data_IF_981815882567
#
_entry.id   IF_981815882567
#
_cell.length_a   1.000
_cell.length_b   1.000
_cell.length_c   1.000
_cell.angle_alpha   90.00
_cell.angle_beta   90.00
_cell.angle_gamma   90.00
#
_symmetry.space_group_name_H-M   'P 1'
#
loop_
_entity.id
_entity.type
_entity.pdbx_description
1 polymer ?
#
# COMPACT_ATOMS: atom_id res chain seq x y z
N UNK A 1 19.98 12.08 60.53
CA UNK A 1 20.81 12.72 59.75
C UNK A 1 20.81 11.91 57.97
N UNK A 2 20.45 10.33 58.79
CA UNK A 2 20.57 9.58 57.54
C UNK A 2 19.36 10.01 56.22
N UNK A 3 18.64 10.73 57.18
CA UNK A 3 17.01 10.51 56.00
C UNK A 3 17.51 11.73 54.85
N UNK A 4 18.49 12.10 54.87
CA UNK A 4 18.59 13.06 53.45
C UNK A 4 18.97 12.21 52.41
N UNK A 5 19.91 11.30 52.92
CA UNK A 5 20.51 10.03 51.88
C UNK A 5 19.26 8.99 51.32
N UNK A 6 18.48 8.90 51.98
CA UNK A 6 17.35 7.84 51.55
C UNK A 6 17.07 8.43 50.50
N UNK A 7 16.07 9.93 50.46
CA UNK A 7 15.74 10.33 49.87
C UNK A 7 16.32 10.97 48.58
N UNK A 8 17.51 11.16 48.15
CA UNK A 8 18.80 11.17 47.02
C UNK A 8 18.58 9.78 46.48
N UNK A 9 18.37 8.47 47.00
CA UNK A 9 18.91 7.23 46.83
C UNK A 9 17.23 6.68 45.98
N UNK A 10 16.22 7.28 46.22
CA UNK A 10 14.88 7.31 45.70
C UNK A 10 14.44 7.86 44.36
N UNK A 11 15.33 8.92 44.37
CA UNK A 11 15.20 9.77 43.50
C UNK A 11 16.09 9.09 42.21
N UNK A 12 16.65 9.11 42.47
CA UNK A 12 17.68 8.81 41.10
C UNK A 12 17.42 7.06 40.77
N UNK A 13 16.32 6.07 41.82
CA UNK A 13 15.83 5.17 40.99
C UNK A 13 14.68 5.22 40.01
N UNK A 14 13.93 6.86 40.28
CA UNK A 14 12.95 6.76 39.28
C UNK A 14 13.50 7.45 38.06
N UNK A 15 14.81 7.78 37.84
CA UNK A 15 15.08 8.72 36.86
C UNK A 15 15.88 7.26 35.54
N UNK A 16 15.69 5.97 36.02
CA UNK A 16 16.66 5.08 35.40
C UNK A 16 15.21 4.23 34.40
N UNK A 17 13.87 4.68 34.49
CA UNK A 17 13.10 3.80 33.85
C UNK A 17 12.20 4.51 32.34
N UNK A 18 13.23 5.11 31.85
CA UNK A 18 12.74 5.78 30.33
C UNK A 18 13.19 4.99 29.35
N UNK A 19 12.40 4.15 28.92
CA UNK A 19 12.69 3.17 27.72
C UNK A 19 12.38 3.78 26.85
N UNK A 20 13.02 4.36 25.61
CA UNK A 20 13.14 4.64 24.37
C UNK A 20 12.08 3.81 23.63
N UNK A 21 10.92 4.22 23.42
CA UNK A 21 9.88 3.13 22.59
C UNK A 21 10.25 3.20 20.95
N UNK A 22 11.07 2.15 20.57
CA UNK A 22 10.90 2.54 19.52
C UNK A 22 9.70 1.89 18.52
N UNK A 23 9.19 2.80 17.93
CA UNK A 23 7.98 3.09 16.94
C UNK A 23 8.38 2.47 15.51
N UNK A 24 8.32 1.48 15.07
CA UNK A 24 8.00 0.56 13.69
C UNK A 24 7.49 1.74 12.95
N UNK A 25 8.36 2.17 12.14
CA UNK A 25 7.86 3.39 10.95
C UNK A 25 7.57 2.66 9.90
N UNK A 26 6.18 3.27 9.22
CA UNK A 26 5.48 2.98 8.39
C UNK A 26 5.23 3.59 7.43
N UNK A 27 4.94 3.52 5.82
CA UNK A 27 5.55 3.76 4.77
C UNK A 27 4.15 3.19 4.07
N UNK A 28 3.13 4.18 3.26
CA UNK A 28 3.03 4.13 2.32
C UNK A 28 3.52 4.00 0.79
N UNK A 29 3.55 3.12 0.60
CA UNK A 29 4.03 2.68 -0.69
C UNK A 29 2.99 2.56 -2.06
N UNK A 30 3.32 2.91 -3.05
CA UNK A 30 2.03 3.41 -4.08
C UNK A 30 2.93 2.82 -5.52
N UNK A 31 1.49 1.67 -5.67
CA UNK A 31 2.26 1.63 -7.43
C UNK A 31 0.98 1.89 -8.86
N UNK A 32 1.26 2.67 -9.48
CA UNK A 32 0.91 3.05 -10.40
C UNK A 32 0.53 1.86 -11.90
N UNK A 33 -0.45 2.14 -12.22
CA UNK A 33 -0.87 1.36 -13.69
C UNK A 33 -1.40 2.12 -14.68
N UNK A 34 -1.28 2.18 -15.74
CA UNK A 34 -1.66 2.68 -16.83
C UNK A 34 -2.35 2.19 -17.67
N UNK A 35 -3.45 3.22 -17.98
CA UNK A 35 -4.14 2.64 -18.78
C UNK A 35 -4.47 3.75 -20.38
N UNK A 36 -4.62 3.20 -21.43
CA UNK A 36 -5.02 3.96 -22.88
C UNK A 36 -6.13 4.48 -22.53
N UNK A 37 -6.22 6.03 -22.77
CA UNK A 37 -7.48 6.78 -22.77
C UNK A 37 -8.43 6.31 -23.54
N UNK A 38 -9.41 6.13 -23.05
CA UNK A 38 -11.17 5.36 -22.92
C UNK A 38 -11.00 3.77 -23.28
N UNK A 39 -9.75 3.56 -22.62
CA UNK A 39 -10.02 2.22 -22.72
C UNK A 39 -10.00 1.31 -21.55
N UNK A 40 -10.33 0.37 -21.27
CA UNK A 40 -10.46 -0.60 -20.07
C UNK A 40 -9.64 -1.69 -20.00
N UNK A 41 -8.38 -1.94 -20.95
CA UNK A 41 -7.90 -3.00 -21.10
C UNK A 41 -6.45 -2.78 -20.49
N UNK A 42 -6.02 -3.69 -19.67
CA UNK A 42 -5.01 -3.56 -19.11
C UNK A 42 -3.41 -4.32 -19.63
N UNK A 43 -3.10 -3.59 -20.24
CA UNK A 43 -1.64 -3.85 -20.99
C UNK A 43 -0.59 -4.34 -20.24
N UNK A 44 -0.24 -5.54 -19.31
CA UNK A 44 1.10 -4.99 -18.90
C UNK A 44 1.93 -5.33 -19.32
N UNK A 45 2.41 -5.10 -20.73
CA UNK A 45 4.14 -4.64 -20.93
C UNK A 45 4.22 -3.31 -21.77
N UNK A 46 2.70 -2.23 -21.61
CA UNK A 46 2.85 -1.14 -21.99
C UNK A 46 3.38 0.07 -20.45
N UNK A 47 3.88 1.22 -21.25
CA UNK A 47 4.11 2.12 -20.80
C UNK A 47 4.44 1.45 -19.21
N UNK A 48 5.25 0.38 -18.73
CA UNK A 48 6.04 0.62 -17.55
C UNK A 48 5.26 -0.45 -16.61
N UNK A 49 4.14 -0.76 -16.85
CA UNK A 49 3.42 -1.64 -16.21
C UNK A 49 3.61 -2.66 -15.50
N UNK A 50 4.77 -3.44 -17.03
CA UNK A 50 5.27 -4.62 -16.39
C UNK A 50 6.41 -4.94 -15.49
N UNK A 51 7.07 -3.66 -15.62
CA UNK A 51 7.72 -3.12 -13.94
C UNK A 51 7.11 -3.17 -12.93
N UNK A 52 6.15 -2.26 -12.62
CA UNK A 52 5.63 -1.96 -11.82
C UNK A 52 4.80 -3.41 -11.05
N UNK A 53 4.30 -3.93 -12.22
CA UNK A 53 3.43 -4.98 -11.53
C UNK A 53 4.61 -5.78 -11.08
N UNK A 54 5.67 -6.57 -11.37
CA UNK A 54 6.90 -6.92 -10.67
C UNK A 54 7.22 -6.34 -9.10
N UNK A 55 7.31 -5.03 -9.40
CA UNK A 55 7.89 -4.59 -8.24
C UNK A 55 6.51 -4.82 -7.10
N UNK A 56 5.49 -4.54 -7.59
CA UNK A 56 4.26 -4.89 -6.43
C UNK A 56 3.86 -6.02 -6.33
N UNK A 57 4.56 -7.18 -6.88
CA UNK A 57 3.84 -8.57 -6.79
C UNK A 57 5.14 -8.89 -6.08
N UNK A 58 6.24 -8.44 -6.13
CA UNK A 58 7.69 -8.83 -4.70
C UNK A 58 7.08 -8.58 -3.60
N UNK A 59 6.20 -6.83 -3.18
CA UNK A 59 5.85 -6.52 -2.24
C UNK A 59 4.92 -7.28 -1.37
N UNK A 60 4.21 -7.75 -2.68
CA UNK A 60 3.15 -8.76 -1.74
C UNK A 60 3.62 -9.91 -1.43
N UNK A 61 4.56 -10.79 -1.97
CA UNK A 61 4.69 -11.75 -1.58
C UNK A 61 5.67 -12.00 0.09
N UNK A 62 6.83 -10.04 -0.26
CA UNK A 62 7.11 -10.02 1.25
C UNK A 62 6.17 -9.68 2.56
N UNK A 63 4.84 -9.49 2.06
CA UNK A 63 3.89 -9.26 3.15
C UNK A 63 2.72 -10.51 3.36
N UNK A 64 2.87 -11.18 2.31
CA UNK A 64 1.59 -11.84 2.28
C UNK A 64 0.84 -12.16 2.89
N UNK A 65 1.79 -12.90 4.63
CA UNK A 65 1.28 -13.32 5.43
C UNK A 65 0.16 -12.59 5.87
N UNK A 66 0.66 -11.57 5.80
CA UNK A 66 -0.55 -9.92 6.57
C UNK A 66 -1.57 -9.59 5.61
N UNK A 67 -1.28 -9.89 4.55
CA UNK A 67 -2.32 -9.62 3.74
C UNK A 67 -3.44 -10.32 3.94
N UNK A 68 -2.86 -11.90 3.76
CA UNK A 68 -3.93 -12.83 3.59
C UNK A 68 -4.63 -12.67 5.10
N UNK A 69 -4.21 -11.95 6.46
CA UNK A 69 -4.54 -12.34 7.23
C UNK A 69 -5.77 -11.10 7.60
N UNK A 70 -5.78 -10.15 6.89
CA UNK A 70 -6.59 -8.95 6.49
C UNK A 70 -6.03 -7.82 7.43
N UNK A 71 -4.57 -7.90 8.19
CA UNK A 71 -3.62 -6.71 8.68
C UNK A 71 -3.78 -5.35 7.54
N UNK A 72 -3.27 -6.37 6.90
CA UNK A 72 -2.67 -5.03 5.53
C UNK A 72 -3.57 -4.78 4.11
N UNK A 73 -4.32 -4.34 4.24
CA UNK A 73 -4.96 -4.19 3.04
C UNK A 73 -4.78 -3.82 1.54
N UNK A 74 -4.87 -3.72 0.92
CA UNK A 74 -4.50 -3.38 -0.55
C UNK A 74 -5.70 -2.24 -1.31
N UNK A 75 -5.11 -1.16 -1.15
CA UNK A 75 -6.58 -0.03 -1.53
C UNK A 75 -5.82 -0.06 -2.86
N UNK A 76 -6.75 -0.37 -3.91
CA UNK A 76 -6.92 0.09 -5.53
C UNK A 76 -8.04 1.29 -5.55
N UNK A 77 -7.19 1.73 -6.23
CA UNK A 77 -8.25 3.07 -6.39
C UNK A 77 -7.86 3.12 -8.32
N UNK A 78 -9.51 3.00 -8.29
CA UNK A 78 -9.64 3.33 -10.36
C UNK A 78 -9.68 4.76 -11.04
N UNK A 79 -9.05 5.27 -11.83
CA UNK A 79 -9.61 6.49 -12.21
C UNK A 79 -9.97 6.18 -13.91
N UNK A 80 -10.30 6.85 -14.60
CA UNK A 80 -11.14 7.99 -15.66
C UNK A 80 -11.34 9.44 -15.78
N UNK A 81 -10.87 10.19 -16.97
CA UNK A 81 -11.35 10.99 -17.08
C UNK A 81 -12.09 11.20 -18.81
N UNK A 82 -11.50 9.77 -19.53
CA UNK A 82 -11.27 10.42 -20.75
C UNK A 82 -12.72 9.94 -21.89
N UNK A 83 -13.45 9.73 -20.80
CA UNK A 83 -14.81 9.36 -21.64
C UNK A 83 -15.73 10.68 -21.40
N UNK A 84 -16.88 10.87 -21.97
CA UNK A 84 -17.41 11.64 -22.46
C UNK A 84 -18.51 12.03 -20.84
N UNK A 85 -18.95 11.34 -20.06
CA UNK A 85 -19.62 11.77 -18.76
C UNK A 85 -18.93 10.92 -17.30
N UNK A 86 -19.60 11.59 -16.65
CA UNK A 86 -19.10 11.11 -15.13
C UNK A 86 -19.55 9.45 -15.24
N UNK A 87 -20.77 9.52 -15.34
CA UNK A 87 -21.19 7.84 -15.05
C UNK A 87 -20.41 7.00 -16.09
N UNK A 88 -19.92 7.12 -16.93
CA UNK A 88 -19.00 6.30 -18.02
C UNK A 88 -17.54 6.57 -17.53
N UNK A 89 -17.23 7.16 -17.09
CA UNK A 89 -15.83 7.11 -16.24
C UNK A 89 -15.60 6.57 -15.08
N UNK A 90 -16.80 6.77 -14.21
CA UNK A 90 -16.64 6.28 -12.97
C UNK A 90 -17.31 3.75 -13.51
N UNK A 91 -17.57 4.19 -14.21
CA UNK A 91 -17.77 2.54 -14.39
C UNK A 91 -16.68 2.12 -15.52
N UNK A 92 -15.94 3.16 -15.92
CA UNK A 92 -14.97 2.50 -16.79
C UNK A 92 -13.56 2.10 -15.55
N UNK A 93 -13.83 2.78 -14.65
CA UNK A 93 -12.20 2.98 -13.51
C UNK A 93 -12.71 1.89 -12.63
N UNK A 94 -14.46 1.81 -12.68
CA UNK A 94 -14.45 0.12 -12.01
C UNK A 94 -13.57 -0.67 -12.71
N UNK A 95 -13.64 -0.50 -13.88
CA UNK A 95 -13.52 -2.35 -15.08
C UNK A 95 -12.13 -2.70 -14.67
N UNK A 96 -11.17 -0.60 -14.71
CA UNK A 96 -10.03 -0.99 -14.75
C UNK A 96 -9.32 -1.68 -13.07
N UNK A 97 -10.05 -0.91 -12.28
CA UNK A 97 -9.45 -1.48 -10.79
C UNK A 97 -9.65 -3.02 -11.31
N UNK A 98 -10.90 -3.82 -11.66
CA UNK A 98 -11.30 -4.83 -11.20
C UNK A 98 -10.41 -5.65 -12.13
N UNK A 99 -9.80 -5.64 -13.32
CA UNK A 99 -8.17 -5.87 -14.14
C UNK A 99 -7.43 -6.24 -13.00
N UNK A 100 -6.86 -5.00 -12.62
CA UNK A 100 -5.79 -4.89 -12.09
C UNK A 100 -5.80 -6.07 -11.03
N UNK A 101 -7.26 -5.92 -9.94
CA UNK A 101 -7.09 -6.62 -9.09
C UNK A 101 -7.22 -8.19 -9.59
N UNK A 102 -7.89 -8.34 -10.51
CA UNK A 102 -8.01 -10.05 -11.11
C UNK A 102 -6.36 -10.76 -11.42
N UNK A 103 -5.60 -9.42 -12.06
CA UNK A 103 -3.86 -9.77 -12.38
C UNK A 103 -3.34 -10.23 -11.00
N UNK A 104 -3.57 -9.71 -9.55
CA UNK A 104 -3.08 -10.06 -8.75
C UNK A 104 -3.39 -11.18 -7.77
N UNK A 105 -4.59 -11.45 -8.03
CA UNK A 105 -5.57 -12.60 -7.59
C UNK A 105 -4.90 -13.79 -8.24
N UNK A 106 -4.45 -13.84 -9.75
CA UNK A 106 -4.41 -15.13 -10.19
C UNK A 106 -2.74 -15.11 -10.16
N UNK A 107 -1.70 -13.70 -10.16
CA UNK A 107 -0.20 -14.07 -9.98
C UNK A 107 -0.13 -14.29 -8.30
N UNK A 108 -0.59 -13.55 -7.54
CA UNK A 108 -0.21 -13.59 -6.11
C UNK A 108 -1.27 -14.18 -5.11
N UNK A 109 -2.18 -14.96 -5.37
CA UNK A 109 -2.67 -15.81 -4.53
C UNK A 109 -3.51 -15.15 -3.86
N UNK A 110 -3.49 -13.67 -3.68
CA UNK A 110 -4.65 -13.12 -2.97
C UNK A 110 -5.99 -13.00 -3.20
N UNK A 111 -6.98 -12.46 -2.36
CA UNK A 111 -8.48 -12.79 -2.62
C UNK A 111 -9.15 -11.53 -2.50
N UNK A 112 -10.11 -11.81 -3.63
CA UNK A 112 -11.32 -10.20 -3.86
C UNK A 112 -11.10 -9.55 -2.17
N UNK A 113 -11.24 -10.07 -0.99
CA UNK A 113 -11.68 -9.48 0.62
C UNK A 113 -10.46 -9.27 0.92
N UNK A 114 -9.34 -8.93 0.18
CA UNK A 114 -7.98 -8.24 0.69
C UNK A 114 -7.71 -7.01 0.23
N UNK A 115 -8.78 -6.45 -0.61
CA UNK A 115 -8.58 -5.59 -1.68
C UNK A 115 -9.94 -4.41 -0.78
N UNK A 116 -9.55 -3.55 -0.75
CA UNK A 116 -10.63 -1.94 -0.61
C UNK A 116 -9.99 -1.47 -1.93
N UNK A 117 -11.33 -1.07 -2.56
CA UNK A 117 -11.71 -0.29 -3.86
C UNK A 117 -12.29 0.88 -3.97
N UNK A 118 -11.79 1.85 -4.67
CA UNK A 118 -12.59 3.04 -4.87
C UNK A 118 -12.68 3.30 -5.97
N UNK A 119 -13.78 4.35 -6.93
CA UNK A 119 -13.63 4.55 -8.27
C UNK A 119 -14.02 5.92 -8.23
N UNK A 120 -13.22 6.43 -8.85
CA UNK A 120 -12.90 7.84 -9.46
C UNK A 120 -13.19 8.01 -11.28
N UNK A 121 -13.70 9.19 -11.27
CA UNK A 121 -14.28 9.79 -12.55
C UNK A 121 -13.21 11.33 -13.00
N UNK A 122 -12.00 11.11 -12.16
CA UNK A 122 -11.43 12.32 -12.24
C UNK A 122 -9.20 11.92 -12.49
N UNK A 123 -8.81 12.60 -12.16
CA UNK A 123 -7.16 12.23 -12.62
C UNK A 123 -6.99 12.13 -13.76
N UNK A 124 -7.46 11.17 -14.17
CA UNK A 124 -6.49 10.53 -15.59
C UNK A 124 -6.65 9.13 -15.69
N UNK A 125 -6.11 8.44 -16.36
CA UNK A 125 -6.53 7.05 -16.60
C UNK A 125 -5.52 6.55 -16.30
N UNK A 126 -5.61 5.66 -15.21
CA UNK A 126 -4.80 4.98 -14.28
C UNK A 126 -5.58 4.14 -13.59
N UNK A 127 -4.77 3.31 -12.88
CA UNK A 127 -5.18 2.21 -11.07
C UNK A 127 -3.97 2.36 -10.67
N UNK A 128 -4.22 2.56 -9.06
CA UNK A 128 -3.21 2.98 -7.75
C UNK A 128 -3.23 1.77 -7.12
N UNK A 129 -2.63 0.80 -6.55
CA UNK A 129 -2.39 0.19 -5.79
C UNK A 129 -1.73 0.90 -4.36
N UNK A 130 -2.44 0.84 -3.22
CA UNK A 130 -1.47 1.18 -1.93
C UNK A 130 -1.26 0.30 -0.85
N UNK A 131 -0.39 0.23 -0.07
CA UNK A 131 -0.08 -0.35 0.55
C UNK A 131 1.00 0.21 2.00
N UNK A 132 0.23 -0.15 2.92
CA UNK A 132 1.17 0.48 4.22
C UNK A 132 1.98 -0.41 4.81
N UNK A 133 3.40 -0.68 4.71
CA UNK A 133 4.51 -1.44 4.92
C UNK A 133 5.52 -0.90 5.66
N UNK A 134 5.83 -2.02 6.84
CA UNK A 134 7.03 -1.49 7.29
C UNK A 134 8.31 -0.79 6.32
N UNK A 135 9.26 0.08 7.23
CA UNK A 135 10.12 0.73 6.54
C UNK A 135 11.40 -0.38 6.93
N UNK A 136 11.66 -1.24 6.12
CA UNK A 136 13.35 -1.69 6.26
C UNK A 136 14.44 -0.80 5.52
N UNK A 137 15.48 -0.82 6.68
CA UNK A 137 16.70 -0.17 6.51
C UNK A 137 17.40 -0.40 5.37
N UNK A 138 17.18 -1.65 4.70
CA UNK A 138 18.24 -2.48 3.72
C UNK A 138 17.15 -2.11 2.81
N UNK A 139 18.18 -0.81 2.12
CA UNK A 139 18.03 -0.27 0.83
C UNK A 139 18.24 -1.06 -0.26
N UNK A 140 17.48 -0.77 -1.37
CA UNK A 140 17.88 -1.87 -2.23
C UNK A 140 18.11 -2.01 -3.55
N UNK A 141 16.88 -2.36 -3.13
CA UNK A 141 16.46 -3.04 -4.79
C UNK A 141 15.76 -2.04 -5.56
N UNK A 142 15.58 -2.10 -6.78
CA UNK A 142 15.23 -0.81 -7.63
C UNK A 142 13.83 -1.18 -7.48
N UNK A 143 12.87 -1.52 -6.97
CA UNK A 143 11.42 -1.09 -6.22
C UNK A 143 11.23 -0.11 -5.37
#
# INVERSE_FOLDING_TARGET
MSRKITFLTLFLWLMTVTFPVIAQQKADTTYTFRFVPQKDMFYVPWNGNDTELACLLECIEKNKTAILDGKLPLYVDGYCNSLGSETENLATAKIRANRVKSELIICAGIKEENFITCNHATEGDFVTVRLTVPVKETAGDGC
#
